data_IF_912251851311
#
_entry.id   IF_912251851311
#
_cell.length_a   1.000
_cell.length_b   1.000
_cell.length_c   1.000
_cell.angle_alpha   90.00
_cell.angle_beta   90.00
_cell.angle_gamma   90.00
#
_symmetry.space_group_name_H-M   'P 1'
#
loop_
_entity.id
_entity.type
_entity.pdbx_description
1 polymer ?
#
# COMPACT_ATOMS: atom_id res chain seq x y z
N UNK A 1 -18.78 14.50 7.96
CA UNK A 1 -17.30 14.56 6.78
C UNK A 1 -17.20 12.73 7.01
N UNK A 2 -16.85 11.96 6.35
CA UNK A 2 -16.88 10.74 6.28
C UNK A 2 -15.18 10.89 7.45
N UNK A 3 -15.65 10.06 8.56
CA UNK A 3 -14.05 9.67 8.73
C UNK A 3 -13.03 8.40 8.41
N UNK A 4 -11.71 8.95 8.31
CA UNK A 4 -11.29 7.83 7.87
C UNK A 4 -10.88 6.36 8.54
N UNK A 5 -10.84 6.65 9.62
CA UNK A 5 -11.48 5.35 10.94
C UNK A 5 -12.42 4.63 10.05
N UNK A 6 -13.53 5.51 10.39
CA UNK A 6 -14.66 4.27 9.69
C UNK A 6 -14.84 3.81 8.71
N UNK A 7 -13.97 4.64 7.29
CA UNK A 7 -13.64 4.01 6.76
C UNK A 7 -12.77 2.98 6.20
N UNK A 8 -12.12 2.87 7.04
CA UNK A 8 -11.21 1.73 7.15
C UNK A 8 -11.53 0.34 7.50
N UNK A 9 -12.68 0.49 8.85
CA UNK A 9 -13.17 -0.53 9.45
C UNK A 9 -14.03 -0.72 8.67
N UNK A 10 -15.04 -0.17 8.02
CA UNK A 10 -16.07 -0.49 7.31
C UNK A 10 -15.20 -1.48 6.23
N UNK A 11 -14.39 -1.24 5.60
CA UNK A 11 -13.68 -1.92 4.49
C UNK A 11 -13.44 -3.00 5.52
N UNK A 12 -12.53 -3.01 6.42
CA UNK A 12 -11.80 -4.38 6.79
C UNK A 12 -12.90 -5.58 7.32
N UNK A 13 -14.42 -4.70 7.77
CA UNK A 13 -15.30 -5.91 7.81
C UNK A 13 -16.04 -6.12 6.89
N UNK A 14 -16.28 -5.45 5.25
CA UNK A 14 -16.50 -6.12 4.58
C UNK A 14 -15.05 -7.03 3.44
N UNK A 15 -14.13 -6.98 3.72
CA UNK A 15 -12.86 -8.38 3.56
C UNK A 15 -13.14 -9.06 4.39
N UNK A 16 -13.38 -9.06 5.88
CA UNK A 16 -13.41 -10.55 6.60
C UNK A 16 -14.62 -11.18 6.55
N UNK A 17 -16.00 -10.66 6.30
CA UNK A 17 -16.77 -11.16 5.34
C UNK A 17 -16.27 -12.14 4.10
N UNK A 18 -15.57 -11.50 3.36
CA UNK A 18 -15.23 -11.98 1.89
C UNK A 18 -14.48 -13.03 2.32
N UNK A 19 -13.66 -13.04 3.35
CA UNK A 19 -12.68 -13.97 3.63
C UNK A 19 -11.54 -13.91 3.00
N UNK A 20 -11.45 -12.59 2.76
CA UNK A 20 -10.28 -11.77 2.24
C UNK A 20 -9.33 -11.05 3.39
N UNK A 21 -8.11 -11.48 3.40
CA UNK A 21 -7.04 -10.42 4.12
C UNK A 21 -6.42 -9.63 3.60
N UNK A 22 -6.53 -8.33 3.89
CA UNK A 22 -6.21 -7.44 2.93
C UNK A 22 -4.55 -7.32 3.85
N UNK A 23 -3.89 -6.42 3.04
CA UNK A 23 -2.92 -5.28 3.63
C UNK A 23 -2.63 -3.99 3.11
N UNK A 24 -2.59 -3.14 4.73
CA UNK A 24 -2.58 -1.61 3.86
C UNK A 24 -1.53 -1.53 3.46
N UNK A 25 -1.12 -0.52 2.15
CA UNK A 25 -0.12 -0.07 1.78
C UNK A 25 -0.75 1.51 1.59
N UNK A 26 0.16 2.14 0.81
CA UNK A 26 0.24 3.37 -0.03
C UNK A 26 0.71 4.13 1.17
N UNK A 27 -0.10 6.08 1.19
CA UNK A 27 0.11 6.77 1.89
C UNK A 27 0.11 6.52 3.23
N UNK A 28 -0.68 5.34 3.92
CA UNK A 28 -1.53 5.59 5.59
C UNK A 28 -0.63 4.78 6.03
N UNK A 29 -0.04 3.27 5.01
CA UNK A 29 0.84 2.19 5.58
C UNK A 29 2.44 3.66 5.45
N UNK A 30 2.78 4.27 4.99
CA UNK A 30 3.83 5.69 5.06
C UNK A 30 3.56 6.02 6.66
N UNK A 31 2.47 6.76 7.00
CA UNK A 31 2.00 6.94 8.03
C UNK A 31 1.93 6.19 9.45
N UNK A 32 1.85 4.90 9.18
CA UNK A 32 1.58 3.75 10.15
C UNK A 32 3.17 3.23 10.21
N UNK A 33 3.75 3.58 9.30
CA UNK A 33 5.71 3.36 9.71
C UNK A 33 6.19 4.71 10.30
N UNK A 34 5.65 5.64 10.72
CA UNK A 34 5.69 6.94 11.73
C UNK A 34 5.98 8.22 10.81
N UNK A 35 6.34 7.93 9.62
CA UNK A 35 6.24 8.99 9.06
C UNK A 35 5.39 10.25 9.03
N UNK A 36 5.87 11.16 9.43
CA UNK A 36 4.48 12.40 9.48
C UNK A 36 3.96 12.78 7.81
N UNK A 37 2.95 12.98 7.44
CA UNK A 37 2.27 13.38 6.21
C UNK A 37 1.13 13.18 6.01
N UNK A 38 0.19 14.30 5.11
CA UNK A 38 -1.40 14.01 5.01
C UNK A 38 -1.54 12.98 4.03
N UNK A 39 -2.56 12.32 4.06
CA UNK A 39 -3.42 11.60 2.96
C UNK A 39 -4.80 11.36 3.38
N UNK A 40 -5.39 10.89 2.40
CA UNK A 40 -6.78 10.90 2.10
C UNK A 40 -7.06 9.69 1.46
N UNK A 41 -6.63 9.30 0.75
CA UNK A 41 -6.94 7.91 0.13
C UNK A 41 -6.12 6.56 0.71
N UNK A 42 -7.44 5.48 0.96
CA UNK A 42 -6.85 4.27 1.28
C UNK A 42 -6.00 3.02 0.55
N UNK A 43 -5.83 2.70 0.48
CA UNK A 43 -4.85 1.71 -0.30
C UNK A 43 -4.32 0.36 0.54
N UNK A 44 -5.41 -0.64 -0.35
CA UNK A 44 -4.92 -2.03 0.25
C UNK A 44 -4.08 -3.09 -1.11
N UNK A 45 -3.70 -4.04 -0.41
CA UNK A 45 -3.10 -4.98 -1.35
C UNK A 45 -3.90 -5.91 -0.75
N UNK A 46 -4.31 -6.83 -1.76
CA UNK A 46 -5.33 -7.88 -1.87
C UNK A 46 -4.80 -9.18 -2.94
N UNK A 47 -5.40 -10.47 -2.55
CA UNK A 47 -4.87 -11.46 -3.29
C UNK A 47 -5.64 -11.28 -4.88
N UNK A 48 -4.90 -11.66 -5.60
CA UNK A 48 -5.64 -11.50 -6.83
C UNK A 48 -6.98 -12.39 -7.27
N UNK A 49 -7.04 -13.49 -6.28
CA UNK A 49 -8.24 -14.40 -6.66
C UNK A 49 -9.47 -13.40 -6.04
N UNK A 50 -9.07 -12.78 -5.16
CA UNK A 50 -10.26 -12.02 -4.27
C UNK A 50 -10.78 -11.05 -5.16
N UNK A 51 -10.51 -10.50 -6.41
CA UNK A 51 -10.61 -9.47 -7.16
C UNK A 51 -12.25 -9.21 -7.18
N UNK A 52 -12.88 -9.93 -7.55
CA UNK A 52 -14.34 -10.09 -7.79
C UNK A 52 -15.62 -10.04 -6.59
N UNK A 53 -15.17 -10.67 -6.02
CA UNK A 53 -15.72 -10.64 -4.60
C UNK A 53 -15.40 -9.57 -3.47
N UNK A 54 -14.49 -8.74 -3.63
CA UNK A 54 -14.27 -7.54 -3.09
C UNK A 54 -14.63 -6.47 -3.50
N UNK A 55 -14.75 -6.69 -5.33
CA UNK A 55 -15.50 -5.68 -5.91
C UNK A 55 -16.40 -5.49 -5.59
N UNK A 56 -17.62 -6.38 -5.67
CA UNK A 56 -19.42 -7.06 -5.22
C UNK A 56 -19.34 -6.23 -4.00
N UNK A 57 -18.29 -6.28 -2.95
CA UNK A 57 -18.49 -5.70 -1.16
C UNK A 57 -18.51 -4.18 -1.25
N UNK A 58 -17.35 -3.91 -2.24
CA UNK A 58 -17.50 -2.53 -2.46
C UNK A 58 -18.39 -1.63 -2.59
N UNK A 59 -19.13 -2.22 -3.94
CA UNK A 59 -20.20 -2.04 -4.46
C UNK A 59 -21.60 -2.02 -4.05
N UNK A 60 -21.64 -3.15 -3.06
CA UNK A 60 -22.92 -3.06 -1.66
C UNK A 60 -22.22 -1.96 -1.03
N UNK A 61 -21.50 -1.49 -0.33
CA UNK A 61 -21.29 -0.18 0.31
C UNK A 61 -21.02 0.86 -0.36
N UNK A 62 -21.78 0.99 -1.30
CA UNK A 62 -22.36 2.46 -2.38
C UNK A 62 -20.57 2.67 -2.64
N UNK A 63 -19.44 1.71 -3.02
CA UNK A 63 -18.60 2.83 -3.99
C UNK A 63 -19.15 2.55 -5.23
N UNK A 64 -18.57 3.07 -6.20
CA UNK A 64 -17.91 3.05 -7.46
C UNK A 64 -16.85 2.80 -7.98
N UNK A 65 -16.79 2.10 -8.74
CA UNK A 65 -15.55 1.78 -9.72
C UNK A 65 -15.54 2.25 -10.84
N UNK A 66 -14.32 3.33 -10.65
CA UNK A 66 -13.85 4.68 -11.62
C UNK A 66 -12.78 3.92 -12.36
N UNK A 67 -11.97 2.60 -12.20
CA UNK A 67 -11.49 2.13 -13.14
C UNK A 67 -10.96 0.69 -12.29
N UNK A 68 -10.78 -0.14 -13.44
CA UNK A 68 -10.26 -1.51 -12.94
C UNK A 68 -9.35 -2.31 -14.04
N UNK A 69 -8.61 -2.53 -13.58
CA UNK A 69 -7.54 -3.58 -14.23
C UNK A 69 -7.30 -4.61 -14.02
N UNK A 70 -6.46 -6.28 -14.09
CA UNK A 70 -5.96 -7.00 -13.22
C UNK A 70 -5.02 -6.80 -12.66
N UNK A 71 -4.43 -5.60 -12.34
CA UNK A 71 -3.26 -5.17 -11.17
C UNK A 71 -4.35 -4.45 -10.06
N UNK A 72 -4.69 -3.51 -10.74
CA UNK A 72 -5.26 -2.59 -9.72
C UNK A 72 -6.82 -2.01 -10.25
N UNK A 73 -7.78 -1.16 -8.89
CA UNK A 73 -8.78 -1.01 -8.89
C UNK A 73 -9.29 -0.06 -8.11
N UNK A 74 -9.91 1.27 -8.62
CA UNK A 74 -9.73 2.51 -8.04
C UNK A 74 -11.46 2.78 -7.63
N UNK A 75 -11.69 3.01 -6.35
CA UNK A 75 -13.27 3.29 -6.17
C UNK A 75 -13.20 4.68 -5.61
N UNK A 76 -14.35 5.11 -5.52
CA UNK A 76 -14.96 6.53 -4.81
C UNK A 76 -16.33 6.17 -4.28
N UNK A 77 -16.69 7.15 -2.92
CA UNK A 77 -17.98 6.93 -2.59
C UNK A 77 -17.94 8.51 -1.93
N UNK A 78 -18.97 9.26 -2.30
CA UNK A 78 -18.87 11.04 -2.32
C UNK A 78 -17.34 11.57 -1.80
N UNK A 79 -16.69 11.90 -0.98
CA UNK A 79 -15.21 11.75 -0.75
C UNK A 79 -14.36 11.37 -0.89
N UNK A 80 -14.76 9.97 -0.67
CA UNK A 80 -13.66 8.70 -0.60
C UNK A 80 -13.08 8.24 -1.17
N UNK A 81 -11.46 8.08 -1.43
CA UNK A 81 -10.96 7.10 -2.20
C UNK A 81 -10.59 6.01 -1.78
N UNK A 82 -10.45 4.85 -2.36
CA UNK A 82 -10.22 3.44 -1.71
C UNK A 82 -9.59 2.51 -3.17
N UNK A 83 -8.34 2.45 -2.81
CA UNK A 83 -7.63 1.63 -4.01
C UNK A 83 -7.11 0.27 -4.22
N UNK A 84 -7.19 -0.59 -5.08
CA UNK A 84 -6.69 -1.75 -4.48
C UNK A 84 -5.72 -2.04 -5.39
N UNK A 85 -4.29 -2.76 -4.92
CA UNK A 85 -3.80 -3.23 -5.97
C UNK A 85 -3.89 -5.04 -5.48
N UNK A 86 -3.62 -6.15 -6.82
CA UNK A 86 -4.09 -7.12 -6.91
C UNK A 86 -2.36 -7.67 -7.01
N UNK A 87 -2.37 -8.76 -6.20
CA UNK A 87 -1.34 -9.40 -5.75
C UNK A 87 -0.95 -10.73 -6.40
N UNK A 88 -0.98 -10.64 -7.87
CA UNK A 88 -0.94 -11.78 -8.65
C UNK A 88 0.34 -12.07 -9.29
N UNK A 89 1.65 -11.04 -9.09
CA UNK A 89 2.84 -11.09 -9.24
C UNK A 89 3.57 -11.81 -8.28
N UNK A 90 4.71 -12.39 -8.14
CA UNK A 90 5.41 -13.65 -7.40
C UNK A 90 6.13 -12.55 -6.04
N UNK A 91 6.56 -11.10 -6.20
CA UNK A 91 6.80 -10.18 -5.21
C UNK A 91 5.39 -9.63 -4.33
N UNK A 92 4.29 -9.38 -5.47
CA UNK A 92 3.63 -9.14 -4.22
C UNK A 92 2.94 -10.09 -3.64
N UNK A 93 2.36 -10.93 -4.36
CA UNK A 93 2.19 -12.34 -3.51
C UNK A 93 3.11 -12.13 -2.01
N UNK A 94 4.42 -12.49 -2.37
CA UNK A 94 5.31 -12.43 -1.02
C UNK A 94 5.25 -11.32 -0.11
N UNK A 95 4.79 -10.43 -0.83
CA UNK A 95 5.11 -9.14 -0.04
C UNK A 95 3.72 -9.30 1.22
N UNK A 96 2.36 -9.45 0.22
CA UNK A 96 1.28 -9.56 1.11
C UNK A 96 1.28 -11.08 2.09
N UNK A 97 2.06 -11.77 1.39
CA UNK A 97 1.96 -13.07 2.74
C UNK A 97 3.34 -12.33 4.10
N UNK A 98 4.00 -11.53 3.86
CA UNK A 98 5.10 -11.03 4.99
C UNK A 98 4.61 -10.31 5.51
N UNK A 99 2.91 -9.46 5.46
CA UNK A 99 2.49 -8.26 5.55
C UNK A 99 2.30 -8.89 7.31
N UNK A 100 2.80 -7.55 8.39
CA UNK A 100 2.24 -8.18 9.61
C UNK A 100 0.90 -7.22 10.10
N UNK A 101 0.42 -7.85 11.30
CA UNK A 101 -0.52 -7.47 12.05
C UNK A 101 0.15 -6.31 13.20
N UNK A 102 -0.18 -4.98 12.91
CA UNK A 102 -0.24 -3.67 14.14
C UNK A 102 -1.12 -3.15 13.98
N UNK A 103 -1.11 -2.44 15.42
CA UNK A 103 -2.12 -1.65 16.33
C UNK A 103 -1.55 -0.06 15.91
N UNK A 104 -2.44 0.94 15.11
CA UNK A 104 -2.78 1.69 14.71
C UNK A 104 -3.74 2.83 15.25
N UNK A 105 -3.28 3.98 14.92
CA UNK A 105 -4.63 5.04 15.21
C UNK A 105 -5.76 4.62 14.83
N UNK A 106 -5.96 4.03 13.50
CA UNK A 106 -7.15 3.60 12.94
C UNK A 106 -7.61 2.39 13.11
N UNK A 107 -6.65 1.81 14.07
CA UNK A 107 -7.35 0.23 14.32
C UNK A 107 -6.34 -0.87 14.06
N UNK A 108 -6.54 -1.98 14.31
CA UNK A 108 -5.92 -3.35 14.20
C UNK A 108 -6.22 -3.66 12.87
N UNK A 109 -4.50 -3.79 12.12
CA UNK A 109 -5.06 -4.03 10.71
C UNK A 109 -3.54 -4.97 9.95
N UNK A 110 -3.41 -5.84 9.24
CA UNK A 110 -2.26 -6.31 8.84
C UNK A 110 -1.63 -5.18 7.81
N UNK A 111 -0.11 -4.79 8.09
CA UNK A 111 0.61 -3.35 7.14
C UNK A 111 1.49 -4.39 6.77
N UNK A 112 1.88 -3.79 5.13
CA UNK A 112 3.14 -4.14 4.42
C UNK A 112 4.46 -3.96 4.95
N UNK A 113 5.43 -4.57 5.04
CA UNK A 113 6.68 -4.20 5.62
C UNK A 113 7.54 -3.17 5.22
N UNK A 114 7.91 -2.37 5.75
CA UNK A 114 8.98 -0.49 5.87
C UNK A 114 9.39 -1.08 4.30
N UNK A 115 10.60 -2.26 3.75
CA UNK A 115 10.81 -2.54 2.94
C UNK A 115 10.25 -2.70 1.91
N UNK A 116 8.89 -3.67 1.78
CA UNK A 116 7.95 -3.77 1.12
C UNK A 116 7.12 -2.47 0.72
N UNK A 117 6.91 -1.52 1.28
CA UNK A 117 6.33 -0.23 0.68
C UNK A 117 7.84 0.42 -0.27
N UNK A 118 8.70 0.46 0.57
CA UNK A 118 9.58 1.38 -0.55
C UNK A 118 9.56 0.68 -1.90
N UNK A 119 9.59 -1.12 -2.44
CA UNK A 119 9.71 -1.36 -3.38
C UNK A 119 8.12 -0.84 -3.82
N UNK A 120 7.53 -1.11 -3.90
CA UNK A 120 5.90 0.04 -4.25
C UNK A 120 5.97 1.29 -4.74
N UNK A 121 6.28 1.75 -3.52
CA UNK A 121 6.70 3.51 -3.83
C UNK A 121 8.10 3.29 -4.93
N UNK A 122 8.73 3.05 -5.15
CA UNK A 122 9.98 2.56 -5.72
C UNK A 122 9.05 2.63 -7.39
N UNK A 123 8.53 1.48 -7.49
CA UNK A 123 7.71 1.05 -8.66
C UNK A 123 7.11 2.34 -8.92
N UNK A 124 6.29 3.09 -8.61
CA UNK A 124 5.35 3.47 -8.63
C UNK A 124 5.99 5.10 -9.35
N UNK A 125 6.89 5.27 -8.60
CA UNK A 125 7.95 6.44 -8.98
C UNK A 125 8.95 6.42 -10.85
N UNK A 126 9.41 4.57 -10.64
CA UNK A 126 9.88 4.34 -11.92
C UNK A 126 8.90 4.18 -13.14
N UNK A 127 7.68 4.17 -13.19
CA UNK A 127 6.38 4.22 -13.79
C UNK A 127 6.10 5.50 -14.44
N UNK A 128 6.35 6.30 -13.42
CA UNK A 128 5.68 7.97 -13.72
C UNK A 128 6.74 8.58 -12.78
N UNK A 129 7.95 9.45 -13.41
CA UNK A 129 8.44 10.28 -12.61
C UNK A 129 7.91 11.63 -12.02
N UNK A 130 6.60 12.14 -12.39
CA UNK A 130 6.13 12.75 -11.71
C UNK A 130 5.19 12.79 -10.53
N UNK A 131 5.58 11.44 -9.94
CA UNK A 131 5.42 11.03 -8.49
C UNK A 131 5.95 11.45 -7.77
N UNK A 132 6.83 12.48 -7.87
CA UNK A 132 8.21 12.89 -6.55
C UNK A 132 7.46 13.03 -5.57
N UNK A 133 6.25 12.80 -5.31
CA UNK A 133 5.56 12.06 -3.32
C UNK A 133 6.43 10.31 -3.14
N UNK A 134 6.25 10.15 -3.66
CA UNK A 134 6.80 8.62 -3.58
C UNK A 134 8.15 8.38 -3.42
N UNK A 135 8.99 9.01 -3.79
CA UNK A 135 10.72 9.72 -3.73
C UNK A 135 10.98 10.28 -2.25
N UNK A 136 9.86 11.12 -2.51
CA UNK A 136 9.86 11.74 -0.79
C UNK A 136 9.63 10.94 0.55
N UNK A 137 8.34 9.91 0.16
CA UNK A 137 8.21 9.10 1.12
C UNK A 137 9.31 7.84 1.43
N UNK A 138 9.94 7.39 0.29
CA UNK A 138 11.06 6.78 0.21
C UNK A 138 12.24 7.20 0.85
N UNK A 139 12.36 8.83 0.85
CA UNK A 139 13.38 9.13 1.72
C UNK A 139 13.22 9.39 3.27
N UNK A 140 11.84 9.91 3.39
CA UNK A 140 11.46 9.86 5.14
C UNK A 140 11.21 8.31 5.76
N UNK A 141 11.52 7.23 5.05
CA UNK A 141 11.10 5.59 5.29
C UNK A 141 12.32 5.70 5.74
N UNK A 142 13.92 5.60 4.77
CA UNK A 142 14.98 5.72 5.04
C UNK A 142 15.77 6.38 6.58
N UNK A 143 15.00 7.70 6.02
CA UNK A 143 15.77 8.66 7.32
C UNK A 143 15.17 7.67 9.01
N UNK A 144 13.63 7.66 8.73
CA UNK A 144 13.43 6.70 10.12
C UNK A 144 14.15 4.92 10.51
N UNK A 145 14.05 4.95 9.31
CA UNK A 145 14.09 3.30 9.91
C UNK A 145 15.80 2.70 9.56
N UNK A 146 16.55 3.93 9.32
CA UNK A 146 18.10 3.56 8.47
C UNK A 146 18.68 2.21 9.44
N UNK A 147 18.61 2.12 10.47
CA UNK A 147 18.87 1.30 11.61
C UNK A 147 17.92 -0.26 11.56
N UNK A 148 17.34 -0.14 10.87
CA UNK A 148 16.35 -1.70 11.16
C UNK A 148 16.38 -1.79 9.79
N UNK A 149 16.70 -1.58 8.65
CA UNK A 149 16.36 -1.64 7.06
C UNK A 149 17.06 -2.84 6.96
N UNK A 150 16.29 -3.86 6.28
CA UNK A 150 16.86 -5.23 5.69
C UNK A 150 17.59 -4.81 4.25
N UNK A 151 18.64 -4.43 4.19
CA UNK A 151 19.51 -3.87 2.99
C UNK A 151 19.97 -4.86 2.03
N UNK A 152 19.64 -6.19 2.13
CA UNK A 152 19.70 -7.34 1.51
C UNK A 152 18.25 -7.24 0.75
N UNK A 153 17.35 -7.23 0.87
CA UNK A 153 16.14 -6.92 0.20
C UNK A 153 16.01 -5.49 -0.59
N UNK A 154 15.93 -4.62 0.09
CA UNK A 154 16.08 -2.90 -0.76
C UNK A 154 17.26 -3.26 -1.88
N UNK A 155 18.44 -4.28 -2.06
CA UNK A 155 19.19 -4.07 -3.14
C UNK A 155 18.49 -4.95 -4.13
N UNK A 156 17.29 -5.79 -3.65
CA UNK A 156 16.99 -6.69 -4.71
C UNK A 156 15.77 -5.77 -5.27
N UNK A 157 15.16 -5.24 -4.88
CA UNK A 157 14.63 -3.95 -5.38
C UNK A 157 14.88 -2.73 -6.20
N UNK A 158 16.07 -1.77 -5.56
CA UNK A 158 16.72 -1.40 -6.89
C UNK A 158 17.06 -1.84 -7.84
N UNK A 159 17.93 -3.10 -7.55
CA UNK A 159 18.35 -3.63 -8.85
C UNK A 159 17.38 -4.26 -10.04
N UNK A 160 16.33 -4.55 -9.36
CA UNK A 160 14.62 -4.89 -9.96
C UNK A 160 14.72 -3.85 -11.34
N UNK A 161 14.09 -2.28 -10.51
CA UNK A 161 14.05 -1.43 -11.22
C UNK A 161 15.50 -0.67 -11.94
N UNK A 162 16.18 -0.84 -11.94
CA UNK A 162 17.49 0.07 -12.44
C UNK A 162 17.67 0.99 -11.90
N UNK A 163 17.71 1.20 -10.60
CA UNK A 163 17.84 2.19 -9.43
C UNK A 163 19.32 2.16 -8.69
N UNK A 164 19.88 1.22 -8.63
CA UNK A 164 21.30 1.30 -7.94
C UNK A 164 21.87 2.14 -7.13
N UNK A 165 21.94 3.17 -8.29
CA UNK A 165 22.30 4.70 -7.96
C UNK A 165 21.66 5.55 -6.92
N UNK A 166 20.16 5.48 -7.06
CA UNK A 166 19.39 6.10 -5.89
C UNK A 166 19.45 5.50 -4.59
N UNK A 167 19.46 4.27 -4.58
CA UNK A 167 19.83 3.88 -3.06
C UNK A 167 21.60 3.87 -2.84
N UNK A 168 22.44 3.85 -3.84
CA UNK A 168 23.92 4.59 -3.28
C UNK A 168 23.91 5.85 -2.67
N UNK A 169 22.56 7.05 -3.04
CA UNK A 169 22.20 8.68 -2.85
C UNK A 169 21.39 7.95 -1.48
N UNK A 170 20.55 7.75 -1.14
CA UNK A 170 19.99 7.58 -0.27
C UNK A 170 20.69 7.04 0.69
N UNK A 171 22.00 6.55 1.07
CA UNK A 171 22.61 5.49 2.15
C UNK A 171 23.63 6.46 2.28
N UNK A 172 23.92 7.13 1.56
CA UNK A 172 25.42 8.83 1.54
C UNK A 172 24.81 9.75 2.92
#
# INVERSE_FOLDING_TARGET
MANLSDQIREALSMFARSGTEPALIGGLAVVAHQVVRATQDVDFLVEAEAADKVHDGLLDLGYQCVYRSENAANYVRATEGLDLLFAHRPLARRLLAQALVRETPMGRMRIIGVEGLIGFKLQGFVNDASRTRDLDDIRSLFKIHRASLNMEELREYFDLFHKAELLNELLS
#
